data_IF_012983918434
#
_entry.id   IF_012983918434
#
_cell.length_a   1.000
_cell.length_b   1.000
_cell.length_c   1.000
_cell.angle_alpha   90.00
_cell.angle_beta   90.00
_cell.angle_gamma   90.00
#
_symmetry.space_group_name_H-M   'P 1'
#
loop_
_entity.id
_entity.type
_entity.pdbx_description
1 polymer ?
#
# COMPACT_ATOMS: atom_id res chain seq x y z
N UNK A 1 -33.54 -8.42 21.62
CA UNK A 1 -33.10 -7.52 20.22
C UNK A 1 -32.77 -5.82 21.07
N UNK A 2 -31.56 -5.95 22.04
CA UNK A 2 -31.25 -4.59 22.05
C UNK A 2 -29.75 -4.96 21.59
N UNK A 3 -28.98 -6.07 21.51
CA UNK A 3 -27.55 -6.31 21.24
C UNK A 3 -27.47 -6.18 19.93
N UNK A 4 -28.50 -6.56 18.73
CA UNK A 4 -28.31 -6.74 17.33
C UNK A 4 -28.09 -4.93 16.49
N UNK A 5 -29.04 -4.05 17.20
CA UNK A 5 -28.90 -2.91 17.08
C UNK A 5 -27.57 -1.77 17.46
N UNK A 6 -25.97 -2.02 18.52
CA UNK A 6 -25.01 -2.25 18.45
C UNK A 6 -24.33 -2.46 17.99
N UNK A 7 -24.15 -3.81 17.45
CA UNK A 7 -22.91 -4.00 16.26
C UNK A 7 -23.32 -3.41 14.55
N UNK A 8 -24.27 -3.22 14.78
CA UNK A 8 -25.14 -2.50 12.94
C UNK A 8 -24.63 -1.34 13.35
N UNK A 9 -24.87 -0.47 14.15
CA UNK A 9 -24.11 1.07 14.59
C UNK A 9 -22.30 0.93 14.33
N UNK A 10 -22.04 -0.18 15.29
CA UNK A 10 -20.93 -0.19 15.36
C UNK A 10 -19.54 -0.79 13.75
N UNK A 11 -20.54 -1.32 12.82
CA UNK A 11 -19.76 -1.49 12.06
C UNK A 11 -20.55 -0.45 10.89
N UNK A 12 -21.46 0.50 11.40
CA UNK A 12 -21.50 1.31 10.29
C UNK A 12 -20.40 2.57 10.77
N UNK A 13 -20.20 3.08 12.03
CA UNK A 13 -18.86 4.26 12.88
C UNK A 13 -17.50 3.53 11.91
N UNK A 14 -17.04 2.41 11.61
CA UNK A 14 -16.00 1.84 11.18
C UNK A 14 -16.21 1.80 9.83
N UNK A 15 -17.37 1.67 9.07
CA UNK A 15 -17.05 1.87 7.46
C UNK A 15 -17.64 3.34 6.94
N UNK A 16 -17.63 4.18 7.69
CA UNK A 16 -17.95 5.79 7.41
C UNK A 16 -16.16 6.21 7.83
N UNK A 17 -15.46 5.32 8.06
CA UNK A 17 -14.11 5.71 7.86
C UNK A 17 -13.70 5.91 7.14
N UNK A 18 -13.98 5.19 5.85
CA UNK A 18 -13.56 4.82 4.41
C UNK A 18 -14.23 5.39 3.30
N UNK A 19 -14.88 6.27 3.45
CA UNK A 19 -15.13 7.73 2.33
C UNK A 19 -15.05 8.94 2.94
N UNK A 20 -13.34 8.94 2.52
CA UNK A 20 -12.57 10.22 2.72
C UNK A 20 -13.14 10.75 1.09
N UNK A 21 -14.44 11.49 0.91
CA UNK A 21 -14.24 12.38 0.21
C UNK A 21 -13.20 13.72 0.11
N UNK A 22 -12.10 13.48 -1.19
CA UNK A 22 -11.18 14.20 -1.31
C UNK A 22 -11.64 16.05 -1.16
N UNK A 23 -10.73 16.33 0.30
CA UNK A 23 -10.63 17.56 0.42
C UNK A 23 -12.06 18.27 1.55
N UNK A 24 -12.29 17.45 2.24
CA UNK A 24 -12.81 17.60 3.41
C UNK A 24 -12.06 18.14 4.83
N UNK A 25 -12.16 19.29 5.23
CA UNK A 25 -11.56 20.32 6.49
C UNK A 25 -12.55 19.72 7.17
N UNK A 26 -12.14 18.89 7.94
CA UNK A 26 -12.79 18.90 9.20
C UNK A 26 -12.24 19.54 10.45
N UNK A 27 -13.18 20.05 11.28
CA UNK A 27 -12.72 20.86 12.42
C UNK A 27 -12.00 20.70 13.46
N UNK A 28 -11.75 18.63 13.52
CA UNK A 28 -10.83 18.19 14.66
C UNK A 28 -9.63 18.64 14.08
N UNK A 29 -8.62 18.54 15.49
CA UNK A 29 -6.94 18.47 14.80
C UNK A 29 -6.66 17.51 13.55
N UNK A 30 -6.74 16.55 13.83
CA UNK A 30 -6.64 15.45 12.76
C UNK A 30 -7.17 15.49 11.40
N UNK A 31 -7.96 16.31 11.22
CA UNK A 31 -8.52 16.45 9.55
C UNK A 31 -7.86 17.72 8.91
N UNK A 32 -6.36 17.06 8.85
CA UNK A 32 -5.60 17.98 8.18
C UNK A 32 -4.46 17.10 7.30
N UNK A 33 -4.38 16.99 5.95
CA UNK A 33 -3.07 16.36 4.88
C UNK A 33 -1.62 16.63 5.95
N UNK A 34 -1.61 17.70 6.49
CA UNK A 34 -0.07 17.78 7.06
C UNK A 34 0.34 16.89 8.07
N UNK A 35 -1.32 16.96 8.89
CA UNK A 35 -1.45 16.72 10.34
C UNK A 35 -1.20 15.03 9.90
N UNK A 36 -1.97 14.15 9.30
CA UNK A 36 -1.88 12.67 8.96
C UNK A 36 -0.15 12.39 8.40
N UNK A 37 0.12 13.07 7.12
CA UNK A 37 1.84 12.92 6.61
C UNK A 37 2.27 12.82 8.12
N UNK A 38 2.85 13.95 9.02
CA UNK A 38 3.58 13.94 10.06
C UNK A 38 3.01 13.32 10.95
N UNK A 39 1.89 12.75 11.17
CA UNK A 39 1.69 11.54 12.47
C UNK A 39 2.40 10.16 11.50
N UNK A 40 1.90 9.69 10.71
CA UNK A 40 1.96 8.78 9.94
C UNK A 40 3.72 8.01 9.76
N UNK A 41 4.30 9.21 9.18
CA UNK A 41 5.37 9.53 9.04
C UNK A 41 6.58 9.23 10.47
N UNK A 42 6.11 9.99 11.79
CA UNK A 42 6.53 9.49 12.83
C UNK A 42 5.90 8.18 13.84
N UNK A 43 5.08 7.42 13.13
CA UNK A 43 4.87 6.29 13.91
C UNK A 43 5.73 5.31 13.13
N UNK A 44 5.41 5.54 11.67
CA UNK A 44 6.55 4.74 10.97
C UNK A 44 7.78 4.13 11.40
N UNK A 45 8.53 5.19 11.41
CA UNK A 45 10.01 5.14 12.05
C UNK A 45 9.76 4.93 13.54
N UNK A 46 8.63 5.35 14.19
CA UNK A 46 8.39 4.61 15.92
C UNK A 46 8.37 2.92 15.64
N UNK A 47 7.23 2.15 14.51
CA UNK A 47 7.02 1.04 14.38
C UNK A 47 8.62 0.38 14.05
N UNK A 48 9.06 1.11 13.25
CA UNK A 48 10.96 0.54 13.01
C UNK A 48 12.13 0.36 13.93
N UNK A 49 11.32 1.06 15.18
CA UNK A 49 12.51 0.69 16.31
C UNK A 49 13.17 2.31 17.02
N UNK A 50 13.12 3.60 15.73
CA UNK A 50 14.03 4.78 15.83
C UNK A 50 13.44 5.20 17.16
N UNK A 51 14.13 6.32 18.26
CA UNK A 51 13.91 6.77 19.50
C UNK A 51 12.92 8.22 18.94
N UNK A 52 12.09 8.59 19.75
CA UNK A 52 11.19 10.04 19.40
C UNK A 52 12.24 11.03 19.13
N UNK A 53 13.42 11.09 20.14
CA UNK A 53 14.08 12.31 20.20
C UNK A 53 14.82 12.25 18.45
N UNK A 54 15.21 11.46 17.75
CA UNK A 54 15.44 11.48 16.47
C UNK A 54 14.90 11.45 15.44
N UNK A 55 13.12 11.00 15.67
CA UNK A 55 12.13 10.91 14.86
C UNK A 55 12.19 12.50 14.82
N UNK A 56 12.21 13.15 15.80
CA UNK A 56 11.41 14.83 16.27
C UNK A 56 12.79 15.20 15.10
N UNK A 57 13.79 15.41 15.46
CA UNK A 57 14.62 15.88 14.70
C UNK A 57 14.38 15.75 13.40
N UNK A 58 14.45 14.67 12.72
CA UNK A 58 14.55 13.93 11.32
C UNK A 58 13.61 14.89 10.75
N UNK A 59 12.29 14.55 11.41
CA UNK A 59 10.80 15.19 10.88
C UNK A 59 10.89 17.00 11.03
N UNK A 60 11.72 17.44 12.10
CA UNK A 60 11.57 18.52 11.58
C UNK A 60 12.94 19.05 10.45
N UNK A 61 14.00 18.84 10.42
CA UNK A 61 14.94 19.02 9.36
C UNK A 61 14.28 18.60 7.58
N UNK A 62 13.37 17.28 7.64
CA UNK A 62 12.60 17.57 6.09
C UNK A 62 12.18 17.95 5.60
N UNK A 63 10.85 18.32 7.23
CA UNK A 63 10.17 19.36 6.89
C UNK A 63 9.87 20.92 6.83
N UNK A 64 11.30 21.54 6.65
CA UNK A 64 11.39 23.07 6.85
C UNK A 64 10.52 23.73 6.01
N UNK A 65 10.27 23.29 4.75
CA UNK A 65 8.93 23.73 3.80
C UNK A 65 7.75 24.15 4.33
N UNK A 66 7.25 22.79 5.11
CA UNK A 66 6.14 23.21 5.43
C UNK A 66 6.33 23.71 7.02
N UNK A 67 7.10 23.98 7.54
CA UNK A 67 7.23 24.42 9.11
C UNK A 67 7.08 25.98 8.65
N UNK A 68 8.26 26.63 7.74
CA UNK A 68 7.90 28.18 7.37
C UNK A 68 6.84 28.34 6.26
N UNK A 69 5.97 27.29 5.64
CA UNK A 69 4.58 27.93 5.32
C UNK A 69 3.60 28.43 6.50
N UNK A 70 3.20 29.25 6.45
CA UNK A 70 2.47 29.85 7.20
C UNK A 70 0.65 29.00 7.40
N UNK A 71 0.19 28.71 6.37
CA UNK A 71 -0.91 28.05 6.35
C UNK A 71 -0.84 26.64 6.89
N UNK A 72 0.34 26.29 6.76
CA UNK A 72 0.61 24.54 7.17
C UNK A 72 1.31 24.38 8.32
N UNK A 73 2.18 24.85 9.02
CA UNK A 73 3.36 25.22 9.73
C UNK A 73 2.33 24.74 11.03
N UNK A 74 1.21 25.28 11.28
CA UNK A 74 0.66 24.87 12.75
C UNK A 74 0.52 23.23 12.69
N UNK A 75 -0.23 22.91 11.65
CA UNK A 75 -0.70 21.38 11.95
C UNK A 75 0.31 20.05 11.77
N UNK A 76 1.80 20.80 11.41
CA UNK A 76 3.06 19.78 11.79
C UNK A 76 3.38 19.70 13.40
N UNK A 77 3.39 20.84 13.94
CA UNK A 77 3.43 21.22 15.61
C UNK A 77 2.47 20.05 16.10
N UNK A 78 0.83 20.41 15.88
CA UNK A 78 0.09 19.59 16.28
C UNK A 78 0.57 18.23 16.26
N UNK A 79 1.01 17.69 15.34
CA UNK A 79 1.01 16.31 14.85
C UNK A 79 2.50 15.79 15.57
N UNK A 80 3.48 16.57 15.25
CA UNK A 80 4.41 15.75 16.02
C UNK A 80 4.57 16.05 18.13
N UNK A 81 3.70 17.14 18.51
CA UNK A 81 3.37 17.17 19.92
C UNK A 81 2.38 15.85 20.39
N UNK A 82 1.09 15.76 19.52
CA UNK A 82 0.51 14.75 19.64
C UNK A 82 1.05 13.36 19.81
N UNK A 83 1.58 12.91 18.80
CA UNK A 83 2.53 11.41 18.19
C UNK A 83 4.17 11.49 20.01
N UNK A 84 4.74 12.74 20.40
CA UNK A 84 5.53 12.53 21.32
C UNK A 84 4.42 12.30 22.39
N UNK A 85 3.54 13.15 22.67
CA UNK A 85 2.57 12.99 24.03
C UNK A 85 2.34 11.78 23.96
N UNK A 86 1.68 11.07 22.88
CA UNK A 86 1.45 9.40 22.93
C UNK A 86 2.18 8.69 23.29
N UNK A 87 3.42 8.80 23.35
CA UNK A 87 4.80 7.76 23.50
C UNK A 87 5.45 8.26 24.37
N UNK A 88 5.11 9.12 25.54
CA UNK A 88 4.90 9.52 26.66
C UNK A 88 6.74 10.16 26.83
N UNK A 89 6.71 10.85 25.64
CA UNK A 89 8.42 11.80 25.37
C UNK A 89 8.28 12.81 24.74
N UNK A 90 6.61 13.75 25.59
CA UNK A 90 6.56 14.91 24.92
C UNK A 90 7.78 15.83 25.51
N UNK A 91 8.20 16.68 24.54
CA UNK A 91 9.41 16.94 24.89
C UNK A 91 8.77 18.86 25.15
N UNK A 92 9.49 19.67 26.09
CA UNK A 92 8.50 20.38 26.97
C UNK A 92 8.48 21.80 25.88
N UNK A 93 9.89 22.11 25.09
CA UNK A 93 9.89 22.88 24.46
C UNK A 93 8.21 22.55 22.70
N UNK A 94 8.46 21.90 22.40
CA UNK A 94 7.19 21.17 21.57
C UNK A 94 6.05 21.54 21.98
N UNK A 95 5.72 20.92 23.51
CA UNK A 95 4.46 21.87 24.25
C UNK A 95 4.25 22.95 24.59
N UNK A 96 5.26 24.02 24.22
CA UNK A 96 4.86 25.61 24.78
C UNK A 96 4.78 26.07 23.45
N UNK A 97 5.54 25.85 22.64
CA UNK A 97 5.30 25.87 21.01
C UNK A 97 3.60 25.60 20.44
N UNK A 98 2.90 24.60 20.60
CA UNK A 98 1.67 24.39 20.40
C UNK A 98 0.87 25.34 21.55
N UNK A 99 1.30 25.63 22.62
CA UNK A 99 0.44 26.09 23.50
C UNK A 99 0.29 28.12 23.13
N UNK A 100 1.34 28.29 23.04
CA UNK A 100 1.40 29.41 22.10
C UNK A 100 0.90 29.55 20.90
N UNK A 101 0.55 28.48 19.97
CA UNK A 101 0.09 28.92 18.57
C UNK A 101 -1.75 29.02 18.88
N UNK A 102 -1.78 28.09 20.31
CA UNK A 102 -3.53 28.08 20.63
C UNK A 102 -3.98 29.21 21.13
N UNK A 103 -3.29 29.87 22.29
CA UNK A 103 -3.39 30.99 23.07
C UNK A 103 -3.12 32.09 21.82
N UNK A 104 -2.21 32.37 21.35
CA UNK A 104 -2.34 33.59 20.15
C UNK A 104 -3.52 33.54 19.58
N UNK A 105 -4.31 32.59 18.94
CA UNK A 105 -5.01 32.11 17.98
C UNK A 105 -4.70 31.87 16.92
N UNK A 106 -2.76 31.40 16.56
CA UNK A 106 -2.57 31.62 15.05
C UNK A 106 -3.23 31.31 14.53
N UNK A 107 -3.93 29.66 14.61
CA UNK A 107 -4.43 28.92 13.78
C UNK A 107 -5.83 28.54 13.21
N UNK A 108 -6.93 29.98 14.34
CA UNK A 108 -8.06 30.44 13.65
C UNK A 108 -7.99 31.28 12.87
N UNK A 109 -6.57 32.26 12.85
CA UNK A 109 -6.18 33.59 11.54
C UNK A 109 -5.96 32.64 10.82
N UNK A 110 -5.11 31.47 10.45
CA UNK A 110 -5.07 30.52 9.47
C UNK A 110 -6.64 30.55 8.87
N UNK A 111 -7.60 30.12 9.63
CA UNK A 111 -8.44 29.68 9.20
C UNK A 111 -9.79 30.69 8.53
N UNK A 112 -9.37 31.56 9.69
CA UNK A 112 -10.37 33.07 8.57
C UNK A 112 -9.75 33.40 7.77
N UNK A 113 -8.35 33.57 7.00
CA UNK A 113 -7.50 33.96 5.84
C UNK A 113 -7.90 32.55 4.82
N UNK A 114 -8.17 31.89 4.61
CA UNK A 114 -9.31 30.56 3.91
C UNK A 114 -10.75 30.57 4.02
N UNK A 115 -11.11 31.71 4.30
CA UNK A 115 -12.56 32.31 4.27
C UNK A 115 -13.41 31.13 5.03
N UNK A 116 -12.67 30.19 6.17
CA UNK A 116 -13.76 29.67 6.73
C UNK A 116 -14.92 30.27 7.59
N UNK A 117 -16.19 29.51 7.27
CA UNK A 117 -17.17 29.86 8.07
C UNK A 117 -17.14 30.00 9.86
N UNK A 118 -17.25 31.15 10.10
CA UNK A 118 -17.27 31.36 11.72
C UNK A 118 -18.02 30.29 13.08
N UNK A 119 -18.68 29.30 11.97
CA UNK A 119 -19.31 28.57 13.10
C UNK A 119 -18.37 26.97 13.03
N UNK A 120 -17.23 27.14 12.53
CA UNK A 120 -16.03 25.64 11.65
C UNK A 120 -15.21 26.23 12.21
N UNK A 121 -14.73 27.76 12.32
CA UNK A 121 -13.93 28.47 13.68
C UNK A 121 -14.00 27.98 14.97
N UNK A 122 -15.83 28.31 15.23
CA UNK A 122 -15.40 28.33 16.61
C UNK A 122 -15.81 26.60 17.29
N UNK A 123 -16.12 25.64 16.31
CA UNK A 123 -15.95 24.44 16.88
C UNK A 123 -14.31 24.23 16.96
N UNK A 124 -13.26 24.12 15.72
CA UNK A 124 -11.84 24.58 15.65
C UNK A 124 -11.34 24.94 16.95
N UNK A 125 -11.29 26.30 17.65
CA UNK A 125 -11.45 26.68 18.95
C UNK A 125 -11.64 25.41 20.00
N UNK A 126 -12.67 24.85 19.92
CA UNK A 126 -13.26 23.88 20.82
C UNK A 126 -12.21 22.35 21.22
N UNK A 127 -12.05 22.14 19.68
CA UNK A 127 -10.82 21.20 19.47
C UNK A 127 -9.51 21.52 19.82
N UNK A 128 -9.00 22.70 19.51
CA UNK A 128 -7.99 23.13 20.12
C UNK A 128 -7.68 22.98 21.96
N UNK A 129 -8.57 23.85 22.34
CA UNK A 129 -8.75 23.90 23.97
C UNK A 129 -8.64 22.44 24.55
N UNK A 130 -9.54 21.57 23.95
CA UNK A 130 -9.46 20.32 23.91
C UNK A 130 -8.18 19.46 23.82
N UNK A 131 -7.65 19.65 22.25
CA UNK A 131 -6.09 19.36 22.40
C UNK A 131 -5.03 19.73 23.29
N UNK A 132 -4.48 20.75 23.64
CA UNK A 132 -4.01 21.56 24.38
C UNK A 132 -4.46 20.97 26.10
N UNK A 133 -5.37 20.85 27.05
CA UNK A 133 -5.82 20.22 27.79
C UNK A 133 -5.60 19.03 27.94
N UNK A 134 -5.50 18.05 26.99
CA UNK A 134 -4.89 16.56 26.77
C UNK A 134 -3.60 16.73 27.07
N UNK A 135 -2.39 17.51 25.85
CA UNK A 135 -1.17 17.59 26.14
C UNK A 135 -0.78 17.95 27.32
N UNK A 136 -1.74 18.63 28.37
CA UNK A 136 -0.60 19.35 29.75
C UNK A 136 -1.58 17.80 30.57
N UNK A 137 -1.83 16.91 29.83
CA UNK A 137 -1.84 15.95 31.13
C UNK A 137 -0.58 14.39 30.78
N UNK A 138 0.00 13.89 32.11
CA UNK A 138 0.91 12.89 31.75
C UNK A 138 -0.02 11.49 31.12
N UNK A 139 0.22 11.40 30.06
CA UNK A 139 0.17 10.18 29.46
C UNK A 139 0.72 8.66 30.32
N UNK A 140 -0.57 8.05 30.80
CA UNK A 140 -0.38 7.22 31.39
C UNK A 140 0.45 6.06 31.07
N UNK A 141 0.67 5.40 30.26
CA UNK A 141 1.72 4.11 29.23
C UNK A 141 1.82 5.13 28.11
N UNK A 142 2.81 4.86 27.40
CA UNK A 142 3.43 4.74 26.08
C UNK A 142 3.28 3.86 25.77
N UNK A 143 2.38 4.45 23.92
CA UNK A 143 1.72 3.68 22.81
C UNK A 143 3.29 2.41 22.51
N UNK A 144 2.41 1.73 22.22
CA UNK A 144 3.08 0.35 22.36
C UNK A 144 3.40 0.48 20.53
N UNK A 145 4.51 0.26 20.06
CA UNK A 145 5.47 0.00 18.86
C UNK A 145 4.75 -1.46 18.50
N UNK A 146 4.49 -0.98 17.17
CA UNK A 146 3.54 -2.38 15.93
C UNK A 146 4.47 -2.67 15.50
N UNK A 147 4.72 -4.05 15.55
CA UNK A 147 5.41 -4.63 14.75
C UNK A 147 5.21 -5.04 13.50
N UNK A 148 6.01 -4.49 12.52
CA UNK A 148 5.37 -4.61 11.12
C UNK A 148 5.27 -6.64 10.92
N UNK A 149 4.43 -6.79 10.70
CA UNK A 149 3.93 -8.37 10.44
C UNK A 149 4.60 -8.77 8.70
N UNK A 150 5.93 -9.20 8.69
CA UNK A 150 6.37 -10.07 7.58
C UNK A 150 5.68 -10.69 7.57
N UNK A 151 4.97 -10.40 5.70
CA UNK A 151 4.25 -11.61 5.13
C UNK A 151 4.92 -12.26 4.25
N UNK A 152 5.06 -14.01 4.53
CA UNK A 152 5.62 -14.64 3.99
C UNK A 152 5.16 -14.46 2.38
N UNK A 153 6.06 -14.97 1.65
CA UNK A 153 5.35 -14.90 -0.10
C UNK A 153 4.56 -15.95 -0.11
N UNK A 154 3.30 -15.89 -0.57
CA UNK A 154 2.83 -17.53 -0.83
C UNK A 154 3.23 -18.48 -1.83
N UNK A 155 3.92 -17.86 -2.59
CA UNK A 155 4.78 -18.92 -3.45
C UNK A 155 6.39 -18.69 -3.14
N UNK A 156 7.09 -19.75 -4.37
CA UNK A 156 8.87 -19.37 -3.90
C UNK A 156 9.14 -19.07 -5.64
N UNK A 157 9.90 -18.21 -5.41
CA UNK A 157 10.92 -18.21 -6.74
C UNK A 157 10.95 -19.54 -7.98
N UNK A 158 10.85 -19.56 -8.66
CA UNK A 158 10.39 -20.94 -10.10
C UNK A 158 9.56 -21.64 -9.77
N UNK A 159 8.80 -21.78 -8.58
CA UNK A 159 7.10 -22.26 -8.99
C UNK A 159 6.43 -21.84 -10.37
N UNK A 160 6.09 -23.02 -10.95
CA UNK A 160 4.91 -22.80 -11.89
C UNK A 160 3.67 -23.67 -11.30
N UNK A 161 3.16 -22.78 -11.67
CA UNK A 161 1.27 -22.48 -11.10
C UNK A 161 0.41 -22.60 -12.40
N UNK A 162 -0.55 -23.70 -11.76
CA UNK A 162 -2.07 -23.70 -13.11
C UNK A 162 -2.87 -23.70 -11.93
N UNK A 163 -4.18 -23.32 -13.24
CA UNK A 163 -5.11 -22.73 -12.68
C UNK A 163 -6.34 -23.14 -13.82
N UNK A 164 -7.37 -23.01 -13.91
CA UNK A 164 -8.73 -23.20 -14.64
C UNK A 164 -8.92 -21.87 -15.14
N UNK A 165 -8.88 -22.43 -16.36
CA UNK A 165 -9.49 -21.19 -17.39
C UNK A 165 -11.04 -21.27 -17.71
N UNK A 166 -11.80 -20.39 -17.96
CA UNK A 166 -13.15 -20.13 -18.50
C UNK A 166 -13.27 -21.46 -19.56
N UNK A 167 -12.92 -22.06 -20.44
CA UNK A 167 -12.87 -22.89 -21.52
C UNK A 167 -13.03 -24.06 -20.91
N UNK A 168 -12.15 -24.49 -19.77
CA UNK A 168 -12.00 -25.41 -19.01
C UNK A 168 -11.40 -26.09 -19.21
N UNK A 169 -9.98 -25.69 -20.14
CA UNK A 169 -8.42 -25.70 -20.21
C UNK A 169 -7.81 -25.46 -18.60
N UNK A 170 -6.47 -26.18 -18.58
CA UNK A 170 -5.21 -25.41 -17.86
C UNK A 170 -4.71 -24.06 -18.27
N UNK A 171 -4.83 -22.95 -17.53
CA UNK A 171 -3.45 -22.34 -17.62
C UNK A 171 -2.48 -22.42 -16.92
N UNK A 172 -1.18 -21.29 -17.18
CA UNK A 172 0.14 -21.18 -16.36
C UNK A 172 0.50 -20.19 -15.96
N UNK A 173 0.86 -20.28 -14.79
CA UNK A 173 2.31 -19.08 -14.36
C UNK A 173 3.58 -19.25 -13.76
N UNK A 174 4.51 -18.25 -13.81
CA UNK A 174 5.67 -19.33 -13.37
C UNK A 174 5.92 -17.89 -12.18
N UNK A 175 6.26 -17.87 -10.93
CA UNK A 175 6.68 -17.19 -10.23
C UNK A 175 8.55 -16.58 -10.31
N UNK A 176 8.50 -15.57 -11.12
CA UNK A 176 10.21 -15.14 -11.03
C UNK A 176 10.72 -14.72 -10.21
N UNK A 177 10.32 -13.99 -9.31
CA UNK A 177 11.15 -13.67 -7.89
C UNK A 177 10.05 -13.91 -6.72
N UNK A 178 10.44 -14.17 -5.42
CA UNK A 178 9.66 -13.99 -4.15
C UNK A 178 10.28 -12.91 -2.86
N UNK A 179 9.87 -12.00 -2.82
CA UNK A 179 10.43 -11.06 -2.09
C UNK A 179 9.98 -11.51 -0.34
N UNK A 180 11.13 -12.26 0.21
CA UNK A 180 10.97 -12.59 1.52
C UNK A 180 11.19 -11.13 2.39
N UNK A 181 10.70 -11.45 3.50
CA UNK A 181 11.04 -9.94 4.68
C UNK A 181 10.64 -8.76 4.23
N UNK A 182 9.51 -8.79 3.82
CA UNK A 182 8.81 -7.67 3.16
C UNK A 182 7.17 -7.42 3.88
N UNK A 183 6.85 -6.23 4.13
CA UNK A 183 5.55 -6.17 5.05
C UNK A 183 4.41 -7.15 3.83
N UNK A 184 5.04 -6.83 3.24
CA UNK A 184 3.50 -7.57 1.91
C UNK A 184 3.76 -9.14 1.41
N UNK A 185 5.07 -9.35 1.89
CA UNK A 185 5.38 -10.61 0.76
C UNK A 185 5.33 -11.25 -0.87
N UNK A 186 5.78 -10.13 -1.68
CA UNK A 186 5.27 -10.00 -2.85
C UNK A 186 5.75 -11.17 -3.30
N UNK A 187 5.37 -11.35 -4.52
CA UNK A 187 5.96 -12.47 -5.66
C UNK A 187 5.55 -11.55 -7.37
N UNK A 188 6.79 -11.85 -8.00
CA UNK A 188 6.80 -11.54 -9.47
C UNK A 188 6.34 -12.76 -9.85
N UNK A 189 4.89 -12.52 -10.75
CA UNK A 189 4.54 -14.05 -11.21
C UNK A 189 4.00 -13.34 -12.90
N UNK A 190 5.07 -14.35 -13.77
CA UNK A 190 4.84 -14.00 -14.99
C UNK A 190 3.37 -15.10 -15.61
N UNK A 191 2.30 -14.67 -16.37
CA UNK A 191 1.30 -15.12 -16.56
C UNK A 191 1.86 -15.83 -17.45
N UNK A 192 1.73 -17.12 -18.44
CA UNK A 192 1.62 -17.74 -19.57
C UNK A 192 0.94 -17.91 -20.56
N UNK A 193 1.30 -18.39 -21.99
CA UNK A 193 0.46 -18.62 -22.74
C UNK A 193 -0.06 -20.06 -22.77
N UNK A 194 0.42 -20.70 -21.67
CA UNK A 194 -0.84 -22.03 -21.67
C UNK A 194 -1.97 -22.35 -21.57
N UNK A 195 -2.90 -23.12 -22.31
CA UNK A 195 -4.07 -23.10 -22.76
C UNK A 195 -4.28 -24.61 -23.15
N UNK A 196 -4.58 -25.58 -22.48
CA UNK A 196 -4.31 -26.82 -22.84
C UNK A 196 -5.17 -27.75 -22.64
N UNK A 197 -5.51 -28.77 -22.36
CA UNK A 197 -7.00 -29.97 -22.07
C UNK A 197 -6.11 -30.20 -20.92
N UNK A 198 -4.87 -31.02 -21.06
CA UNK A 198 -4.01 -31.52 -19.91
C UNK A 198 -3.52 -30.99 -18.74
N UNK A 199 -3.30 -31.23 -17.64
CA UNK A 199 -2.40 -30.47 -16.79
C UNK A 199 -0.90 -30.46 -17.32
N UNK A 200 -0.97 -29.39 -17.43
CA UNK A 200 1.26 -28.95 -17.75
C UNK A 200 1.72 -29.73 -17.12
N UNK A 201 2.95 -29.82 -17.98
CA UNK A 201 4.51 -30.42 -17.54
C UNK A 201 5.32 -29.52 -17.10
N UNK A 202 6.28 -29.51 -16.31
CA UNK A 202 7.12 -28.71 -16.54
C UNK A 202 8.13 -28.32 -17.89
N UNK A 203 8.33 -29.32 -18.90
CA UNK A 203 8.60 -28.53 -20.19
C UNK A 203 7.44 -27.55 -20.63
N UNK A 204 5.83 -27.67 -20.54
CA UNK A 204 5.33 -26.97 -21.18
C UNK A 204 5.57 -25.55 -20.03
N UNK A 205 5.75 -25.26 -19.01
CA UNK A 205 6.56 -23.95 -18.56
C UNK A 205 7.73 -23.48 -19.46
N UNK A 206 8.65 -24.66 -18.88
CA UNK A 206 10.32 -23.95 -19.54
C UNK A 206 9.68 -23.22 -20.80
N UNK A 207 9.15 -23.76 -22.01
CA UNK A 207 8.70 -23.84 -23.27
C UNK A 207 7.84 -22.60 -23.75
N UNK A 208 7.05 -22.14 -22.32
CA UNK A 208 5.72 -21.46 -22.84
C UNK A 208 6.29 -19.62 -23.49
N UNK A 209 5.19 -19.45 -24.06
CA UNK A 209 5.17 -17.80 -24.29
C UNK A 209 4.88 -17.17 -22.78
N UNK A 210 5.48 -15.96 -22.45
CA UNK A 210 4.24 -15.45 -21.67
C UNK A 210 3.35 -14.53 -22.09
N UNK A 211 2.52 -14.57 -21.75
CA UNK A 211 0.70 -13.88 -22.45
C UNK A 211 1.25 -12.18 -22.12
N UNK A 212 0.85 -11.92 -23.67
CA UNK A 212 0.86 -9.74 -23.89
C UNK A 212 -0.71 -10.10 -24.14
N UNK A 213 -0.90 -8.89 -23.08
CA UNK A 213 -2.55 -8.38 -23.12
C UNK A 213 -2.82 -7.71 -24.15
N UNK A 214 -3.66 -7.50 -24.89
CA UNK A 214 -3.88 -6.42 -25.79
C UNK A 214 -5.80 -5.63 -25.65
N UNK A 215 -6.35 -6.34 -25.35
CA UNK A 215 -7.74 -5.94 -25.25
C UNK A 215 -7.83 -4.86 -24.15
N UNK A 216 -9.17 -4.32 -24.88
CA UNK A 216 -9.44 -2.89 -23.26
C UNK A 216 -8.19 -1.71 -23.96
N UNK A 217 -8.01 -1.38 -22.46
CA UNK A 217 -6.89 -0.43 -22.32
C UNK A 217 -5.22 -1.07 -22.67
N UNK A 218 -5.25 -2.33 -22.44
CA UNK A 218 -4.29 -3.13 -22.21
C UNK A 218 -3.49 -3.09 -23.86
N UNK A 219 -1.93 -1.88 -23.82
CA UNK A 219 -1.57 -1.49 -25.00
C UNK A 219 -0.09 -2.59 -25.12
N UNK A 220 -0.46 -3.73 -26.20
CA UNK A 220 0.70 -4.84 -26.25
C UNK A 220 1.38 -5.26 -24.56
N UNK A 221 0.84 -5.52 -23.83
CA UNK A 221 1.99 -5.32 -22.71
C UNK A 221 1.81 -6.62 -21.68
N UNK A 222 2.72 -6.94 -21.43
CA UNK A 222 3.40 -8.21 -20.99
C UNK A 222 2.32 -8.29 -19.61
N UNK A 223 1.47 -9.76 -19.11
CA UNK A 223 1.13 -9.73 -18.34
C UNK A 223 2.13 -9.93 -17.04
N UNK A 224 2.93 -9.55 -16.67
CA UNK A 224 4.48 -9.83 -15.25
C UNK A 224 3.88 -8.44 -14.31
N UNK A 225 3.39 -8.97 -13.35
CA UNK A 225 2.88 -8.44 -11.98
C UNK A 225 3.18 -8.93 -10.69
N UNK A 226 3.64 -7.63 -9.91
CA UNK A 226 3.64 -8.32 -8.46
C UNK A 226 2.62 -8.05 -8.14
N UNK A 227 2.38 -9.47 -7.15
CA UNK A 227 1.22 -10.22 -6.54
C UNK A 227 1.46 -9.78 -5.46
N UNK A 228 0.46 -9.52 -4.71
CA UNK A 228 0.68 -9.24 -3.28
C UNK A 228 -0.49 -9.64 -2.34
N UNK A 229 -0.05 -10.99 -1.08
CA UNK A 229 -0.73 -11.97 -0.62
C UNK A 229 -2.28 -11.25 0.23
N UNK A 230 -2.16 -10.04 -0.03
CA UNK A 230 -3.34 -9.23 1.13
C UNK A 230 -5.08 -10.21 0.85
N UNK A 231 -5.31 -10.86 -0.39
CA UNK A 231 -6.65 -11.69 -0.22
C UNK A 231 -6.07 -12.98 -0.93
N UNK A 232 -5.08 -13.40 -0.72
CA UNK A 232 -4.62 -15.06 -1.35
C UNK A 232 -5.53 -16.26 -0.90
N UNK A 233 -6.12 -16.19 0.75
CA UNK A 233 -6.68 -17.31 1.04
C UNK A 233 -7.66 -17.25 0.13
N UNK A 234 -8.51 -16.06 -0.23
CA UNK A 234 -9.93 -16.53 -1.37
C UNK A 234 -10.00 -16.42 -2.40
N UNK A 235 -8.34 -16.93 -3.12
CA UNK A 235 -7.83 -17.20 -4.37
C UNK A 235 -7.04 -18.53 -4.51
N UNK A 236 -6.37 -18.92 -3.48
CA UNK A 236 -5.38 -20.35 -2.87
C UNK A 236 -6.10 -21.49 -3.65
N UNK A 237 -7.47 -21.93 -3.60
CA UNK A 237 -8.08 -22.81 -3.69
C UNK A 237 -8.23 -23.39 -5.58
N UNK A 238 -7.84 -21.84 -6.20
CA UNK A 238 -7.94 -21.96 -7.55
C UNK A 238 -6.12 -22.17 -8.01
N UNK A 239 -5.54 -22.19 -7.43
CA UNK A 239 -4.13 -22.27 -7.64
C UNK A 239 -3.25 -23.51 -7.33
N UNK A 240 -3.01 -24.42 -8.05
CA UNK A 240 -2.19 -25.37 -7.98
C UNK A 240 -0.78 -25.43 -8.49
N UNK A 241 -0.09 -25.80 -7.54
CA UNK A 241 1.73 -26.00 -7.75
C UNK A 241 1.75 -27.30 -8.97
N UNK A 242 2.85 -26.95 -9.95
CA UNK A 242 3.02 -28.41 -10.47
C UNK A 242 4.44 -28.45 -10.50
N UNK A 243 5.59 -28.02 -10.31
CA UNK A 243 6.73 -28.43 -10.59
C UNK A 243 7.59 -26.98 -9.98
N UNK A 244 9.00 -27.11 -10.20
CA UNK A 244 9.75 -25.32 -10.10
C UNK A 244 10.64 -25.64 -11.34
N UNK A 245 11.21 -24.34 -11.54
CA UNK A 245 12.19 -24.21 -12.44
C UNK A 245 13.15 -23.10 -12.32
N UNK A 246 14.07 -23.60 -12.57
CA UNK A 246 15.12 -22.20 -12.46
C UNK A 246 15.14 -21.00 -12.63
N UNK A 247 15.20 -19.94 -11.66
CA UNK A 247 15.05 -18.97 -12.15
C UNK A 247 16.64 -18.20 -11.58
N UNK A 248 17.46 -17.46 -13.09
CA UNK A 248 18.43 -17.17 -12.56
C UNK A 248 19.01 -15.95 -12.18
N UNK A 249 17.48 -14.50 -12.46
CA UNK A 249 17.52 -13.23 -13.07
C UNK A 249 16.91 -12.90 -11.85
N UNK A 250 17.54 -11.56 -11.05
CA UNK A 250 16.97 -11.68 -9.33
C UNK A 250 16.29 -10.52 -10.25
N UNK A 251 14.87 -10.65 -9.87
CA UNK A 251 14.25 -9.12 -9.76
C UNK A 251 13.74 -8.29 -8.59
N UNK A 252 13.85 -6.79 -8.97
CA UNK A 252 13.34 -5.56 -7.93
C UNK A 252 12.46 -4.91 -7.84
N UNK A 253 11.53 -4.61 -6.96
CA UNK A 253 10.17 -4.32 -7.75
C UNK A 253 9.92 -2.55 -7.55
N UNK A 254 11.13 -1.94 -7.08
CA UNK A 254 11.61 -0.95 -7.56
C UNK A 254 12.10 -0.26 -8.84
N UNK A 255 12.20 -1.51 -9.62
CA UNK A 255 12.64 -1.83 -11.05
C UNK A 255 11.43 -2.50 -12.18
N UNK A 256 9.96 -1.20 -12.41
CA UNK A 256 9.63 -1.41 -13.27
C UNK A 256 9.05 -2.85 -13.81
N UNK A 257 8.20 -3.54 -13.19
CA UNK A 257 7.38 -4.78 -14.20
C UNK A 257 5.73 -4.59 -13.51
N UNK A 258 5.34 -3.77 -14.69
CA UNK A 258 3.86 -3.77 -14.85
C UNK A 258 2.93 -3.10 -13.63
N UNK A 259 2.99 -2.74 -12.25
CA UNK A 259 2.47 -2.74 -11.10
C UNK A 259 2.68 -4.02 -10.43
N UNK A 260 1.56 -3.24 -9.21
CA UNK A 260 1.41 -4.17 -7.51
C UNK A 260 -0.12 -4.61 -8.17
N UNK A 261 -0.44 -5.77 -7.67
CA UNK A 261 -1.69 -6.40 -7.77
C UNK A 261 -1.92 -7.04 -6.52
N UNK A 262 -3.08 -7.26 -5.54
CA UNK A 262 -3.63 -8.39 -4.54
C UNK A 262 -4.58 -9.52 -5.40
N UNK A 263 -5.34 -9.74 -6.18
CA UNK A 263 -6.58 -10.55 -6.78
C UNK A 263 -5.96 -11.53 -8.26
N UNK A 264 -5.25 -12.66 -7.49
CA UNK A 264 -4.65 -13.70 -8.52
C UNK A 264 -5.85 -13.90 -9.51
N UNK A 265 -7.08 -14.17 -9.36
CA UNK A 265 -7.91 -14.57 -10.39
C UNK A 265 -8.39 -13.70 -11.00
N UNK A 266 -8.50 -12.16 -10.84
CA UNK A 266 -8.58 -10.98 -11.48
C UNK A 266 -7.21 -10.84 -12.65
N UNK A 267 -6.41 -10.76 -11.69
CA UNK A 267 -4.95 -10.21 -12.73
C UNK A 267 -4.38 -11.29 -13.37
N UNK A 268 -4.10 -12.55 -13.09
CA UNK A 268 -3.78 -13.70 -13.83
C UNK A 268 -4.71 -14.24 -14.47
N UNK A 269 -5.68 -15.17 -13.93
CA UNK A 269 -6.53 -16.45 -14.39
C UNK A 269 -7.76 -15.54 -15.15
N UNK A 270 -8.26 -14.21 -14.83
CA UNK A 270 -9.07 -13.31 -15.65
C UNK A 270 -8.80 -13.01 -16.92
N UNK A 271 -7.52 -11.87 -16.83
CA UNK A 271 -6.85 -11.69 -17.52
C UNK A 271 -6.12 -12.65 -19.11
N UNK A 272 -5.75 -14.07 -18.83
CA UNK A 272 -5.78 -15.02 -19.57
C UNK A 272 -7.18 -15.16 -20.30
N UNK A 273 -8.39 -15.58 -19.97
CA UNK A 273 -9.48 -15.39 -19.89
C UNK A 273 -9.58 -14.62 -21.32
N UNK A 274 -9.63 -13.46 -20.80
CA UNK A 274 -10.24 -12.39 -21.69
C UNK A 274 -9.23 -11.94 -22.94
N UNK A 275 -7.56 -12.23 -22.39
CA UNK A 275 -6.76 -12.10 -24.22
C UNK A 275 -7.14 -13.28 -24.85
N UNK A 276 -7.33 -14.90 -24.21
CA UNK A 276 -7.93 -15.85 -25.08
C UNK A 276 -9.35 -15.51 -25.88
N UNK A 277 -10.08 -14.76 -25.32
CA UNK A 277 -11.40 -14.47 -26.23
C UNK A 277 -10.93 -13.33 -26.86
N UNK A 278 -10.50 -12.67 -26.81
CA UNK A 278 -10.35 -11.17 -27.27
C UNK A 278 -9.30 -11.75 -29.37
N UNK A 279 -8.43 -12.87 -28.57
CA UNK A 279 -8.03 -13.00 -30.10
C UNK A 279 -8.44 -14.49 -30.76
N UNK A 280 -10.16 -14.42 -30.50
CA UNK A 280 -11.22 -14.84 -31.94
C UNK A 280 -11.45 -13.53 -32.39
N UNK A 281 -11.59 -12.71 -32.34
CA UNK A 281 -11.99 -11.50 -33.17
C UNK A 281 -10.26 -10.50 -33.33
N UNK A 282 -9.66 -10.33 -32.55
CA UNK A 282 -8.58 -9.01 -32.89
C UNK A 282 -7.03 -10.01 -32.88
N UNK A 283 -6.39 -9.50 -33.65
CA UNK A 283 -5.09 -10.44 -34.15
C UNK A 283 -4.23 -10.19 -32.89
N UNK A 284 -3.24 -11.49 -32.78
CA UNK A 284 -2.26 -11.65 -31.60
C UNK A 284 -1.25 -9.98 -31.60
N UNK A 285 -0.83 -10.27 -30.55
CA UNK A 285 0.22 -9.38 -30.68
C UNK A 285 1.55 -9.73 -31.38
N UNK A 286 2.49 -9.24 -32.09
CA UNK A 286 3.55 -9.51 -32.86
C UNK A 286 4.50 -9.80 -31.90
N UNK A 287 4.89 -9.04 -31.06
CA UNK A 287 6.07 -9.27 -29.73
C UNK A 287 5.67 -11.14 -29.28
N UNK A 288 6.92 -11.41 -29.01
CA UNK A 288 6.92 -12.63 -27.98
C UNK A 288 8.29 -12.87 -27.26
N UNK A 289 7.70 -13.08 -26.37
CA UNK A 289 8.92 -13.47 -25.27
C UNK A 289 8.53 -14.40 -24.75
N UNK A 290 9.63 -15.51 -24.17
CA UNK A 290 9.48 -16.89 -23.42
C UNK A 290 9.83 -17.17 -21.53
N UNK A 291 9.18 -17.30 -21.49
CA UNK A 291 10.00 -18.11 -19.74
C UNK A 291 11.44 -18.18 -19.85
N UNK A 292 11.99 -18.90 -20.67
CA UNK A 292 12.77 -19.48 -20.29
C UNK A 292 14.23 -17.61 -20.43
N UNK A 293 13.55 -17.13 -21.05
CA UNK A 293 14.51 -15.67 -21.47
C UNK A 293 14.37 -15.03 -20.75
N UNK A 294 13.14 -15.06 -19.81
CA UNK A 294 13.12 -14.46 -18.27
C UNK A 294 13.74 -15.00 -17.19
N UNK A 295 14.37 -15.97 -16.86
CA UNK A 295 14.69 -17.45 -16.33
C UNK A 295 15.94 -17.62 -16.12
N UNK A 296 16.79 -17.43 -17.58
CA UNK A 296 18.12 -17.18 -18.15
C UNK A 296 18.92 -15.80 -18.11
N UNK A 297 20.01 -16.04 -17.41
CA UNK A 297 20.95 -14.87 -17.48
C UNK A 297 21.60 -15.01 -19.02
N UNK A 298 21.26 -13.83 -19.77
CA UNK A 298 22.11 -14.13 -21.37
C UNK A 298 23.61 -14.31 -20.94
N UNK A 299 24.45 -15.02 -21.78
CA UNK A 299 25.42 -15.62 -21.49
C UNK A 299 26.68 -14.58 -21.91
N UNK A 300 25.97 -13.71 -22.89
CA UNK A 300 27.00 -12.83 -23.36
C UNK A 300 26.65 -11.40 -23.62
N UNK A 301 27.62 -10.46 -23.41
CA UNK A 301 28.21 -9.54 -23.80
C UNK A 301 29.33 -8.65 -22.76
N UNK A 302 30.01 -9.24 -23.40
CA UNK A 302 31.72 -8.55 -23.28
C UNK A 302 32.16 -8.51 -24.76
N UNK A 303 31.53 -6.82 -25.25
CA UNK A 303 32.52 -6.55 -26.34
C UNK A 303 32.62 -5.52 -26.19
#
# INVERSE_FOLDING_TARGET
MPQLRAAVMLVWATLNRQYQIMGAWGTAISSNDTYADIYDEFFDLYNDGQFVEDISRKLIADNKETINEPDDSNNFWFALAKAQWECKQLDAEILERVKEIIQKGSDLEVWRRLDAEERDIKKRKVSLDKFLAVLQTEKPKAKSRKNKVIKQPPFKKGECLTFKLANGNYGGAVVLEAMKDTEYGHTLIATTRINQPSRPTKTDFETAEVLIANYANWDDNFNIKWYMPIRHKLTEHLIEKVDTIEVQINYHINKSMNGIVADFDVWVIKVADKQFESEKTKQRPTTKQTIKELTKKSKWKFW
#
